data_IF_133938483456
#
_entry.id   IF_133938483456
#
_cell.length_a   1.000
_cell.length_b   1.000
_cell.length_c   1.000
_cell.angle_alpha   90.00
_cell.angle_beta   90.00
_cell.angle_gamma   90.00
#
_symmetry.space_group_name_H-M   'P 1'
#
loop_
_entity.id
_entity.type
_entity.pdbx_description
1 polymer ?
#
# COMPACT_ATOMS: atom_id res chain seq x y z
N UNK A 1 8.52 -45.33 9.14
CA UNK A 1 9.33 -44.85 9.57
C UNK A 1 9.38 -43.16 9.62
N UNK A 2 8.54 -42.26 10.00
CA UNK A 2 8.77 -41.27 9.85
C UNK A 2 9.99 -40.39 10.36
N UNK A 3 10.66 -39.74 9.90
CA UNK A 3 12.13 -39.16 10.23
C UNK A 3 11.89 -38.18 10.91
N UNK A 4 12.18 -38.09 12.38
CA UNK A 4 12.35 -36.54 13.22
C UNK A 4 13.41 -36.08 12.98
N UNK A 5 12.92 -34.75 12.10
CA UNK A 5 14.01 -34.28 12.22
C UNK A 5 14.62 -33.33 13.23
N UNK A 6 15.69 -33.40 14.15
CA UNK A 6 16.47 -32.98 15.16
C UNK A 6 17.40 -31.94 14.88
N UNK A 7 17.73 -30.99 15.51
CA UNK A 7 18.93 -30.46 15.30
C UNK A 7 19.01 -28.99 14.37
N UNK A 8 17.70 -28.97 13.86
CA UNK A 8 17.22 -27.37 12.78
C UNK A 8 17.44 -26.41 13.39
N UNK A 9 17.28 -25.82 14.21
CA UNK A 9 17.78 -24.97 14.92
C UNK A 9 19.55 -24.49 15.18
N UNK A 10 19.80 -25.28 15.51
CA UNK A 10 21.18 -24.97 15.18
C UNK A 10 22.03 -24.92 13.88
N UNK A 11 21.34 -25.62 13.25
CA UNK A 11 21.71 -25.38 11.71
C UNK A 11 21.51 -24.13 11.21
N UNK A 12 20.41 -23.26 11.59
CA UNK A 12 19.47 -22.53 11.03
C UNK A 12 20.90 -20.98 11.87
N UNK A 13 21.54 -21.36 12.55
CA UNK A 13 22.23 -20.54 13.70
C UNK A 13 23.67 -21.49 13.51
N UNK A 14 24.08 -22.18 12.83
CA UNK A 14 25.42 -22.33 12.16
C UNK A 14 26.56 -21.51 11.39
N UNK A 15 27.61 -20.89 11.67
CA UNK A 15 28.19 -20.25 10.63
C UNK A 15 28.33 -20.91 9.13
N UNK A 16 28.48 -22.61 9.71
CA UNK A 16 28.96 -23.61 8.47
C UNK A 16 27.80 -23.57 7.59
N UNK A 17 26.99 -23.13 7.93
CA UNK A 17 25.72 -23.89 6.88
C UNK A 17 25.61 -23.19 6.26
N UNK A 18 25.59 -22.93 4.71
CA UNK A 18 24.94 -21.84 3.61
C UNK A 18 23.44 -21.54 3.84
N UNK A 19 23.69 -20.47 3.60
CA UNK A 19 21.92 -19.35 3.34
C UNK A 19 21.34 -20.10 2.99
N UNK A 20 21.46 -20.53 1.48
CA UNK A 20 20.77 -21.28 0.70
C UNK A 20 19.66 -22.44 1.47
N UNK A 21 21.02 -23.28 2.44
CA UNK A 21 20.75 -24.67 2.86
C UNK A 21 19.60 -24.21 4.30
N UNK A 22 20.05 -23.08 4.69
CA UNK A 22 19.33 -22.38 5.89
C UNK A 22 17.66 -22.24 5.48
N UNK A 23 17.43 -21.21 4.20
CA UNK A 23 16.53 -20.98 3.90
C UNK A 23 15.50 -22.28 3.63
N UNK A 24 16.05 -22.94 2.93
CA UNK A 24 14.94 -24.83 2.25
C UNK A 24 14.97 -25.62 3.63
N UNK A 25 16.01 -25.40 4.79
CA UNK A 25 16.10 -26.14 6.32
C UNK A 25 14.87 -25.05 6.83
N UNK A 26 14.40 -24.11 6.95
CA UNK A 26 13.20 -23.38 7.41
C UNK A 26 12.38 -23.32 6.61
N UNK A 27 11.70 -23.17 5.70
CA UNK A 27 10.73 -23.39 4.58
C UNK A 27 10.28 -24.90 4.97
N UNK A 28 10.96 -26.36 5.00
CA UNK A 28 10.71 -27.69 5.16
C UNK A 28 10.05 -27.16 6.67
N UNK A 29 10.82 -26.48 8.17
CA UNK A 29 10.78 -26.97 9.11
C UNK A 29 8.82 -26.20 9.22
N UNK A 30 9.29 -25.04 8.64
CA UNK A 30 7.94 -24.31 8.58
C UNK A 30 6.71 -25.35 8.21
N UNK A 31 6.47 -25.64 7.37
CA UNK A 31 5.34 -27.12 6.83
C UNK A 31 5.40 -28.16 7.53
N UNK A 32 6.37 -28.81 7.94
CA UNK A 32 6.73 -30.13 8.32
C UNK A 32 6.13 -30.23 9.56
N UNK A 33 5.07 -30.95 10.16
CA UNK A 33 5.11 -31.48 11.44
C UNK A 33 5.74 -32.43 12.54
N UNK A 34 6.70 -32.77 12.00
CA UNK A 34 7.78 -33.89 11.93
C UNK A 34 8.82 -33.15 12.66
N UNK A 35 8.96 -31.63 12.56
CA UNK A 35 10.17 -30.84 12.96
C UNK A 35 9.02 -30.50 14.58
N UNK A 36 9.92 -30.80 15.45
CA UNK A 36 10.34 -30.31 16.69
C UNK A 36 11.23 -29.32 17.53
N UNK A 37 10.33 -28.19 17.16
CA UNK A 37 11.09 -26.80 17.66
C UNK A 37 10.13 -25.84 18.56
N UNK A 38 10.44 -25.63 19.74
CA UNK A 38 9.44 -24.98 21.01
C UNK A 38 9.50 -23.68 20.18
N UNK A 39 8.22 -23.28 20.36
CA UNK A 39 7.42 -21.90 20.01
C UNK A 39 8.17 -22.07 18.54
N UNK A 40 8.17 -23.14 17.50
CA UNK A 40 8.38 -23.06 16.41
C UNK A 40 8.06 -21.89 15.05
N UNK A 41 7.11 -21.03 15.43
CA UNK A 41 6.48 -20.35 14.56
C UNK A 41 7.20 -19.18 14.74
N UNK A 42 7.52 -18.76 16.32
CA UNK A 42 8.09 -17.76 16.86
C UNK A 42 9.68 -17.57 16.35
N UNK A 43 10.29 -19.33 16.41
CA UNK A 43 11.77 -19.50 16.17
C UNK A 43 12.12 -18.97 15.19
N UNK A 44 11.48 -19.55 14.02
CA UNK A 44 11.35 -19.07 12.27
C UNK A 44 11.43 -17.88 11.74
N UNK A 45 10.50 -17.18 12.78
CA UNK A 45 9.79 -15.96 12.31
C UNK A 45 11.41 -15.13 13.10
N UNK A 46 11.42 -15.16 14.16
CA UNK A 46 12.99 -14.55 14.38
C UNK A 46 14.17 -14.88 14.37
N UNK A 47 14.52 -16.13 13.43
CA UNK A 47 15.57 -16.07 12.59
C UNK A 47 15.06 -15.40 11.01
N UNK A 48 14.63 -15.39 11.10
CA UNK A 48 14.03 -14.65 9.25
C UNK A 48 14.10 -13.23 9.54
N UNK A 49 13.79 -12.51 10.60
CA UNK A 49 13.60 -11.31 11.07
C UNK A 49 15.06 -10.60 11.08
N UNK A 50 15.97 -11.14 12.13
CA UNK A 50 17.13 -11.36 12.67
C UNK A 50 18.49 -11.68 11.66
N UNK A 51 17.83 -12.15 10.50
CA UNK A 51 18.88 -12.23 9.29
C UNK A 51 19.32 -11.36 8.62
N UNK A 52 17.59 -10.94 8.09
CA UNK A 52 17.32 -9.12 7.01
C UNK A 52 17.53 -8.48 8.46
N UNK A 53 17.71 -8.26 9.49
CA UNK A 53 18.40 -7.31 10.38
C UNK A 53 19.98 -6.74 10.34
N UNK A 54 20.34 -8.26 10.28
CA UNK A 54 22.23 -8.44 10.49
C UNK A 54 22.42 -7.81 8.83
N UNK A 55 22.08 -8.11 7.62
CA UNK A 55 22.01 -7.76 6.40
C UNK A 55 22.26 -6.15 6.38
N UNK A 56 20.68 -5.70 7.09
CA UNK A 56 20.83 -4.14 7.45
C UNK A 56 21.81 -3.21 7.70
N UNK A 57 22.09 -3.45 8.64
CA UNK A 57 23.22 -3.36 9.81
C UNK A 57 24.73 -3.60 8.91
N UNK A 58 24.86 -3.66 7.74
CA UNK A 58 25.91 -4.06 7.13
C UNK A 58 26.67 -5.37 7.97
N UNK A 59 26.07 -5.59 8.86
CA UNK A 59 26.90 -7.30 9.43
C UNK A 59 27.47 -8.28 8.39
N UNK A 60 26.38 -8.40 7.59
CA UNK A 60 26.18 -9.79 6.54
C UNK A 60 25.64 -9.61 5.42
N UNK A 61 26.91 -9.86 4.28
CA UNK A 61 26.45 -9.51 2.77
C UNK A 61 25.57 -10.70 2.18
N UNK A 62 24.15 -10.69 1.65
CA UNK A 62 24.10 -11.62 1.25
C UNK A 62 23.83 -11.68 -0.68
N UNK A 63 24.12 -13.00 -1.35
CA UNK A 63 23.35 -12.74 -2.72
C UNK A 63 22.17 -12.21 -2.56
N UNK A 64 22.00 -12.25 -4.11
CA UNK A 64 20.47 -11.64 -4.19
C UNK A 64 19.45 -12.52 -4.46
N UNK A 65 20.04 -14.19 -4.56
CA UNK A 65 18.88 -15.38 -4.52
C UNK A 65 18.16 -15.52 -3.17
N UNK A 66 19.61 -15.50 -2.21
CA UNK A 66 19.37 -15.71 -0.63
C UNK A 66 18.38 -14.44 0.07
N UNK A 67 18.44 -13.08 -0.61
CA UNK A 67 18.16 -12.16 -0.18
C UNK A 67 16.02 -12.41 -0.62
N UNK A 68 16.21 -12.72 -2.23
CA UNK A 68 14.86 -13.07 -2.17
C UNK A 68 13.69 -14.25 -1.49
N UNK A 69 15.05 -14.88 -1.31
CA UNK A 69 14.34 -16.20 -0.94
C UNK A 69 13.80 -16.19 0.67
N UNK A 70 14.91 -15.20 1.81
CA UNK A 70 14.03 -14.77 2.82
C UNK A 70 13.05 -13.87 2.72
N UNK A 71 13.28 -12.62 1.53
CA UNK A 71 11.43 -12.26 1.61
C UNK A 71 10.60 -12.67 1.06
N UNK A 72 10.00 -13.68 0.40
CA UNK A 72 9.30 -14.89 -0.13
C UNK A 72 9.01 -15.44 0.99
N UNK A 73 9.87 -16.18 1.63
CA UNK A 73 9.93 -17.33 2.82
C UNK A 73 9.06 -16.21 3.89
N UNK A 74 9.23 -15.13 4.52
CA UNK A 74 8.58 -14.25 5.61
C UNK A 74 7.20 -14.09 4.82
N UNK A 75 6.82 -13.53 3.76
CA UNK A 75 5.68 -13.58 2.83
C UNK A 75 4.83 -14.75 2.82
N UNK A 76 5.24 -16.06 2.64
CA UNK A 76 4.64 -17.54 3.04
C UNK A 76 4.28 -17.75 4.24
N UNK A 77 5.05 -17.08 5.15
CA UNK A 77 4.53 -17.79 6.59
C UNK A 77 3.62 -16.94 6.61
N UNK A 78 3.55 -15.20 6.53
CA UNK A 78 2.51 -14.46 7.17
C UNK A 78 1.19 -14.69 6.08
N UNK A 79 1.26 -15.23 5.02
CA UNK A 79 0.07 -15.31 4.47
C UNK A 79 -0.28 -17.20 4.81
N UNK A 80 0.45 -17.88 5.46
CA UNK A 80 0.08 -19.20 5.47
C UNK A 80 -0.81 -19.09 6.05
N UNK A 81 -2.01 -20.23 6.11
CA UNK A 81 -3.09 -20.86 6.77
C UNK A 81 -3.20 -21.29 8.12
N UNK A 82 -1.86 -21.70 8.41
CA UNK A 82 -1.01 -22.01 9.90
C UNK A 82 -0.87 -20.83 11.12
N UNK A 83 -0.14 -19.78 10.46
CA UNK A 83 -0.20 -18.67 11.15
C UNK A 83 -2.06 -18.38 11.09
N UNK A 84 -1.93 -18.25 10.16
CA UNK A 84 -3.69 -17.91 10.65
C UNK A 84 -4.66 -18.50 11.74
N UNK A 85 -4.62 -19.80 11.78
CA UNK A 85 -5.19 -20.74 12.67
C UNK A 85 -4.47 -20.37 13.89
N UNK A 86 -3.39 -20.50 13.91
CA UNK A 86 -2.25 -19.80 15.32
C UNK A 86 -3.17 -18.84 16.09
N UNK A 87 -3.23 -17.70 15.05
CA UNK A 87 -3.36 -16.39 15.83
C UNK A 87 -4.74 -16.16 16.18
N UNK A 88 -5.73 -16.98 15.43
CA UNK A 88 -7.14 -17.11 15.43
C UNK A 88 -7.34 -17.99 16.71
N UNK A 89 -6.53 -18.77 17.36
CA UNK A 89 -6.63 -19.74 18.27
C UNK A 89 -5.97 -18.85 19.67
N UNK A 90 -5.72 -17.40 19.59
CA UNK A 90 -5.15 -15.98 20.83
C UNK A 90 -4.11 -16.61 20.89
N UNK A 91 -3.34 -17.33 20.23
CA UNK A 91 -2.32 -17.32 20.19
C UNK A 91 -1.37 -15.85 19.69
N UNK A 92 -0.12 -15.29 20.70
CA UNK A 92 0.63 -14.12 20.11
C UNK A 92 1.54 -14.48 19.67
N UNK A 93 2.03 -13.72 18.26
CA UNK A 93 3.64 -13.95 17.67
C UNK A 93 4.09 -12.07 17.56
N UNK A 94 5.30 -12.35 18.02
CA UNK A 94 5.82 -11.20 17.78
C UNK A 94 6.93 -11.49 16.58
N UNK A 95 6.58 -9.93 15.86
CA UNK A 95 7.57 -9.65 14.94
C UNK A 95 8.24 -8.92 15.48
N UNK A 96 9.67 -9.26 15.14
CA UNK A 96 10.72 -8.44 15.65
C UNK A 96 11.63 -7.70 14.43
N UNK A 97 10.84 -7.32 13.74
CA UNK A 97 11.01 -6.40 12.49
C UNK A 97 10.87 -5.32 12.89
N UNK A 98 12.13 -4.12 12.90
CA UNK A 98 12.15 -3.38 13.05
C UNK A 98 11.59 -2.25 12.01
N UNK A 99 10.38 -2.10 11.98
CA UNK A 99 9.38 -1.28 10.68
C UNK A 99 10.44 -0.06 10.40
N UNK A 100 10.88 0.60 11.10
CA UNK A 100 12.02 1.92 10.63
C UNK A 100 13.18 1.30 9.64
N UNK A 101 13.70 0.10 9.84
CA UNK A 101 14.01 -0.34 9.17
C UNK A 101 13.59 -0.69 7.73
N UNK A 102 12.61 -1.39 7.62
CA UNK A 102 11.89 -1.52 6.18
C UNK A 102 11.74 -0.56 5.54
N UNK A 103 11.26 0.35 6.20
CA UNK A 103 10.96 1.55 5.90
C UNK A 103 12.41 2.98 5.08
N UNK A 104 13.50 2.25 5.89
CA UNK A 104 14.66 2.86 5.85
C UNK A 104 15.11 2.07 4.28
N UNK A 105 15.15 1.10 4.27
CA UNK A 105 15.12 -0.21 2.92
C UNK A 105 14.66 0.43 2.20
N UNK A 106 13.12 0.62 2.02
CA UNK A 106 12.83 0.89 0.48
C UNK A 106 13.15 2.25 0.09
N UNK A 107 13.17 3.60 0.94
CA UNK A 107 14.29 4.87 0.70
C UNK A 107 15.14 4.45 0.06
N UNK A 108 16.37 3.50 0.45
CA UNK A 108 17.48 3.13 0.05
C UNK A 108 18.13 2.79 -0.92
N UNK A 109 17.32 1.42 -1.61
CA UNK A 109 16.77 0.29 -2.40
C UNK A 109 15.72 0.98 -3.96
N UNK A 110 15.56 1.80 -4.28
CA UNK A 110 14.68 2.78 -5.12
C UNK A 110 15.37 2.96 -6.81
N UNK A 111 16.85 2.78 -6.49
CA UNK A 111 17.80 3.01 -7.57
C UNK A 111 17.45 1.41 -8.89
N UNK A 112 17.44 0.53 -7.64
CA UNK A 112 17.04 -1.28 -8.97
C UNK A 112 15.81 -1.28 -9.09
N UNK A 113 15.16 -0.93 -10.22
CA UNK A 113 13.92 -1.59 -10.82
C UNK A 113 13.65 -3.04 -10.71
N UNK A 114 14.24 -4.20 -11.32
CA UNK A 114 14.48 -5.47 -10.92
C UNK A 114 14.25 -5.70 -9.57
N UNK A 115 14.83 -4.96 -8.40
CA UNK A 115 14.73 -5.26 -7.10
C UNK A 115 13.80 -4.60 -6.41
N UNK A 116 13.02 -4.11 -7.12
CA UNK A 116 11.48 -3.56 -6.71
C UNK A 116 10.52 -4.33 -6.50
N UNK A 117 10.72 -5.27 -7.80
CA UNK A 117 9.07 -5.80 -8.00
C UNK A 117 9.20 -7.47 -7.71
N UNK A 118 10.32 -8.15 -7.03
CA UNK A 118 10.20 -8.87 -5.95
C UNK A 118 10.26 -8.95 -4.50
N UNK A 119 10.53 -7.90 -4.13
CA UNK A 119 10.83 -7.67 -2.96
C UNK A 119 10.19 -6.50 -2.28
N UNK A 120 9.51 -5.59 -2.67
CA UNK A 120 8.39 -4.50 -2.45
C UNK A 120 7.23 -4.88 -2.49
N UNK A 121 6.51 -5.94 -3.69
CA UNK A 121 5.64 -6.23 -3.51
C UNK A 121 5.05 -7.29 -2.86
N UNK A 122 5.44 -8.25 -2.72
CA UNK A 122 5.86 -9.33 -1.60
C UNK A 122 5.54 -8.67 -0.17
N UNK A 123 6.61 -7.75 0.54
CA UNK A 123 6.83 -7.23 1.45
C UNK A 123 5.60 -6.30 1.97
N UNK A 124 5.16 -5.28 1.20
CA UNK A 124 4.27 -4.32 1.16
C UNK A 124 2.36 -5.55 1.12
N UNK A 125 2.61 -6.06 0.40
CA UNK A 125 1.46 -7.38 1.10
C UNK A 125 1.55 -7.96 1.93
N UNK A 126 2.53 -8.57 2.73
CA UNK A 126 2.65 -9.29 3.77
C UNK A 126 2.38 -8.05 4.64
N UNK A 127 2.76 -6.87 4.71
CA UNK A 127 2.83 -6.00 5.44
C UNK A 127 1.11 -5.56 5.58
N UNK A 128 0.19 -5.38 4.61
CA UNK A 128 -0.95 -5.31 4.28
C UNK A 128 -2.05 -6.19 4.99
N UNK A 129 -1.38 -7.78 5.09
CA UNK A 129 -2.17 -8.64 5.81
C UNK A 129 -1.83 -8.90 6.94
N UNK A 130 -0.60 -8.41 7.81
CA UNK A 130 -0.36 -8.05 8.76
C UNK A 130 -1.31 -6.56 9.60
N UNK A 131 -2.04 -5.59 8.70
CA UNK A 131 -2.08 -4.64 8.54
C UNK A 131 -4.06 -5.02 9.37
N UNK A 132 -4.39 -5.83 8.22
CA UNK A 132 -5.56 -6.31 7.53
C UNK A 132 -6.22 -7.21 9.70
N UNK A 133 -5.19 -7.49 10.95
CA UNK A 133 -5.15 -8.29 11.52
C UNK A 133 -5.87 -6.86 12.87
N UNK A 134 -5.78 -5.57 12.40
CA UNK A 134 -6.53 -4.66 13.47
C UNK A 134 -6.29 -4.02 14.71
N UNK A 135 -6.26 -3.00 14.82
CA UNK A 135 -5.90 -2.40 16.05
C UNK A 135 -5.68 -3.46 17.76
N UNK A 136 -6.44 -4.30 17.36
CA UNK A 136 -6.43 -5.03 18.98
C UNK A 136 -5.33 -5.98 18.90
N UNK A 137 -4.49 -5.64 17.31
CA UNK A 137 -2.99 -6.79 17.63
C UNK A 137 -2.03 -6.36 17.45
N UNK A 138 -2.47 -4.69 16.45
CA UNK A 138 -0.62 -4.02 16.64
C UNK A 138 -1.27 -3.32 17.82
N UNK A 139 -0.33 -3.31 18.95
CA UNK A 139 -0.55 -2.73 19.96
C UNK A 139 -0.18 -1.30 20.03
N UNK A 140 0.92 -0.83 19.24
CA UNK A 140 1.63 0.30 19.20
C UNK A 140 0.88 0.98 17.36
N UNK A 141 0.37 2.01 17.80
CA UNK A 141 -0.22 2.77 16.45
C UNK A 141 1.04 3.51 15.48
N UNK A 142 2.06 4.09 16.69
CA UNK A 142 3.34 4.26 15.74
C UNK A 142 4.01 3.11 14.54
N UNK A 143 3.53 2.12 14.80
CA UNK A 143 3.91 0.92 13.62
C UNK A 143 3.09 1.33 12.12
N UNK A 144 1.90 1.31 12.79
CA UNK A 144 1.25 2.01 11.41
C UNK A 144 1.36 3.16 10.62
N UNK A 145 1.85 3.87 11.66
CA UNK A 145 2.14 5.70 10.98
C UNK A 145 4.05 5.18 10.19
N UNK A 146 4.68 4.19 10.74
CA UNK A 146 6.13 4.07 10.14
C UNK A 146 6.08 3.37 8.46
N UNK A 147 4.45 2.22 8.67
CA UNK A 147 3.88 1.30 7.08
C UNK A 147 3.76 2.93 5.85
N UNK A 148 3.08 3.75 6.90
CA UNK A 148 2.73 5.05 5.84
C UNK A 148 4.33 5.77 5.22
N UNK A 149 5.02 6.05 6.48
CA UNK A 149 6.59 6.66 5.64
C UNK A 149 7.01 5.74 4.85
N UNK A 150 7.08 4.39 4.87
CA UNK A 150 7.53 3.78 4.40
C UNK A 150 6.86 3.48 2.46
N UNK A 151 5.60 3.24 2.46
CA UNK A 151 4.89 3.50 1.34
C UNK A 151 5.20 5.06 0.53
N UNK A 152 5.30 6.11 1.12
CA UNK A 152 5.64 7.41 0.47
C UNK A 152 7.01 7.64 -0.01
N UNK A 153 8.07 6.19 0.46
CA UNK A 153 9.09 6.25 -0.04
C UNK A 153 9.14 5.38 -1.38
N UNK A 154 8.03 5.13 -2.24
CA UNK A 154 8.03 3.33 -2.59
C UNK A 154 8.10 3.76 -4.32
N UNK A 155 9.07 4.17 -5.65
CA UNK A 155 9.01 4.42 -6.68
C UNK A 155 7.95 4.09 -7.25
N UNK A 156 6.77 5.10 -7.69
CA UNK A 156 6.12 4.53 -8.39
C UNK A 156 6.03 5.22 -10.01
N UNK A 157 6.91 5.93 -10.50
CA UNK A 157 7.41 6.28 -11.86
C UNK A 157 7.81 6.14 -13.13
N UNK A 158 7.44 6.29 -14.16
CA UNK A 158 8.62 5.22 -15.14
C UNK A 158 8.72 3.98 -14.72
N UNK A 159 7.54 3.31 -14.55
CA UNK A 159 8.12 1.57 -14.41
C UNK A 159 7.18 1.02 -16.03
N UNK A 160 7.90 -0.38 -16.27
CA UNK A 160 6.58 -0.99 -16.80
C UNK A 160 5.16 -1.29 -15.99
N UNK A 161 4.32 -1.05 -17.06
CA UNK A 161 2.98 -1.02 -16.59
C UNK A 161 2.51 -2.38 -16.08
N UNK A 162 2.81 -3.80 -16.30
CA UNK A 162 2.33 -4.92 -15.36
C UNK A 162 3.11 -4.30 -13.77
N UNK A 163 4.35 -4.06 -13.75
CA UNK A 163 4.95 -3.44 -12.57
C UNK A 163 4.43 -2.31 -12.01
N UNK A 164 4.24 -1.38 -12.51
CA UNK A 164 3.25 -0.72 -12.29
C UNK A 164 2.60 -0.60 -11.37
N UNK A 165 1.10 -1.60 -11.98
CA UNK A 165 0.02 -2.19 -11.63
C UNK A 165 0.32 -2.58 -10.66
N UNK A 166 0.95 -3.84 -10.26
CA UNK A 166 1.32 -4.33 -8.80
C UNK A 166 1.71 -3.66 -7.67
N UNK A 167 2.46 -2.96 -8.20
CA UNK A 167 2.98 -2.03 -6.86
C UNK A 167 2.19 -1.04 -6.85
N UNK A 168 1.03 -0.78 -7.38
CA UNK A 168 -0.05 0.49 -7.28
C UNK A 168 -0.87 -0.66 -6.36
N UNK A 169 -1.22 -1.52 -6.65
CA UNK A 169 -2.11 -2.28 -6.41
C UNK A 169 -1.78 -2.89 -5.13
N UNK A 170 -0.66 -3.01 -4.39
CA UNK A 170 -0.08 -3.34 -2.99
C UNK A 170 -0.10 -1.70 -2.74
N UNK A 171 0.29 -0.81 -2.80
CA UNK A 171 -0.10 0.39 -1.76
C UNK A 171 -1.29 0.56 -1.65
N UNK A 172 -2.36 0.15 -2.47
CA UNK A 172 -3.52 0.94 -2.43
C UNK A 172 -4.22 -0.16 -1.75
N UNK A 173 -4.07 -1.90 -1.55
CA UNK A 173 -4.64 -2.19 -0.68
C UNK A 173 -3.69 -2.01 0.87
N UNK A 174 -2.47 -1.57 0.88
CA UNK A 174 -2.25 -1.38 2.29
C UNK A 174 -2.74 -0.02 2.57
N UNK A 175 -3.18 1.04 1.63
CA UNK A 175 -4.26 1.86 2.48
C UNK A 175 -5.55 1.87 2.54
N UNK A 176 -6.23 0.89 2.07
CA UNK A 176 -7.43 0.66 2.17
C UNK A 176 -7.33 -0.19 3.70
N UNK A 177 -6.32 -1.28 3.52
CA UNK A 177 -6.66 -1.51 4.90
C UNK A 177 -6.03 -1.20 6.23
N UNK A 178 -5.25 0.19 6.32
CA UNK A 178 -5.23 1.17 6.93
C UNK A 178 -6.72 2.01 7.68
N UNK A 179 -7.50 2.62 6.15
CA UNK A 179 -8.25 2.90 6.46
C UNK A 179 -9.82 2.20 7.42
N UNK A 180 -9.66 0.94 6.90
CA UNK A 180 -10.50 0.17 7.44
C UNK A 180 -10.17 -0.37 8.54
N UNK A 181 -9.15 -1.05 9.24
CA UNK A 181 -8.50 -2.18 10.10
C UNK A 181 -7.76 -0.78 11.51
N UNK A 182 -7.82 0.27 11.08
CA UNK A 182 -6.91 1.43 12.00
C UNK A 182 -7.36 2.79 12.15
N UNK A 183 -8.75 3.07 11.78
CA UNK A 183 -9.28 4.30 12.08
C UNK A 183 -8.95 5.15 13.36
N UNK A 184 -8.24 5.02 14.32
CA UNK A 184 -7.69 5.67 15.15
C UNK A 184 -6.44 6.30 14.72
N UNK A 185 -5.60 5.67 14.18
CA UNK A 185 -4.33 6.10 13.51
C UNK A 185 -4.45 7.06 12.70
N UNK A 186 -5.41 6.61 11.70
CA UNK A 186 -5.60 8.05 10.59
C UNK A 186 -6.52 9.36 11.39
N UNK A 187 -7.20 9.17 12.45
CA UNK A 187 -7.71 10.96 12.99
C UNK A 187 -5.96 11.53 13.47
N UNK A 188 -4.62 10.62 13.51
CA UNK A 188 -3.85 11.58 14.00
C UNK A 188 -2.70 11.50 12.90
N UNK A 189 -2.84 10.92 11.88
CA UNK A 189 -2.18 10.31 10.51
C UNK A 189 -2.54 10.40 8.98
N UNK A 190 -3.77 11.57 9.16
CA UNK A 190 -4.57 11.86 7.91
C UNK A 190 -4.09 12.66 7.14
N UNK A 191 -2.94 13.31 7.28
CA UNK A 191 -2.03 13.83 6.71
C UNK A 191 -0.82 12.99 6.13
N UNK A 192 -0.44 12.26 6.55
CA UNK A 192 0.89 11.44 6.07
C UNK A 192 0.06 10.40 5.09
N UNK A 193 -1.33 9.64 5.62
CA UNK A 193 -2.22 9.02 4.82
C UNK A 193 -2.66 9.73 3.29
N UNK A 194 -2.75 11.01 3.47
CA UNK A 194 -3.35 11.33 2.28
C UNK A 194 -2.08 11.76 1.12
N UNK A 195 -0.78 12.19 2.22
CA UNK A 195 0.50 12.14 1.17
C UNK A 195 0.79 10.95 0.24
N UNK A 196 0.90 9.80 1.16
CA UNK A 196 0.58 8.69 0.38
C UNK A 196 -0.42 8.29 -1.25
N UNK A 197 -1.57 8.73 -0.53
CA UNK A 197 -2.63 8.65 -1.46
C UNK A 197 -2.55 9.92 -2.84
N UNK A 198 -2.31 10.82 -2.50
CA UNK A 198 -1.83 12.17 -3.47
C UNK A 198 -1.09 11.51 -4.38
N UNK A 199 0.19 10.81 -4.08
CA UNK A 199 1.12 9.91 -4.57
C UNK A 199 1.03 9.30 -5.83
N UNK A 200 -0.13 8.64 -5.49
CA UNK A 200 -0.96 7.31 -6.40
C UNK A 200 -1.83 8.46 -7.23
N UNK A 201 -2.37 9.24 -6.67
CA UNK A 201 -3.49 10.09 -7.60
C UNK A 201 -2.55 10.96 -9.46
N UNK A 202 -1.08 11.58 -8.10
CA UNK A 202 -0.19 12.22 -9.00
C UNK A 202 0.36 11.09 -10.41
N UNK A 203 0.79 10.03 -9.43
CA UNK A 203 0.94 9.39 -10.49
C UNK A 203 -0.01 8.43 -11.75
N UNK A 204 -0.91 8.27 -11.06
CA UNK A 204 -1.68 7.97 -12.07
C UNK A 204 -2.24 9.14 -13.15
N UNK A 205 -2.06 9.73 -13.27
CA UNK A 205 -2.76 11.01 -13.85
C UNK A 205 -1.33 11.34 -14.78
N UNK A 206 -0.19 11.26 -14.06
CA UNK A 206 1.16 11.70 -15.07
C UNK A 206 0.90 10.01 -16.16
N UNK A 207 1.14 9.26 -15.51
CA UNK A 207 1.42 7.94 -16.62
C UNK A 207 -0.21 7.70 -17.34
N UNK A 208 -1.33 7.97 -16.91
CA UNK A 208 -2.65 7.78 -17.66
C UNK A 208 -2.50 9.27 -18.76
N UNK A 209 -1.94 10.41 -19.00
CA UNK A 209 -1.78 11.03 -19.54
C UNK A 209 -1.80 10.47 -21.55
N UNK A 210 -2.79 11.36 -21.96
CA UNK A 210 -2.92 11.47 -23.50
C UNK A 210 -1.62 11.63 -24.16
N UNK A 211 -0.86 10.31 -24.71
CA UNK A 211 0.36 10.08 -25.39
C UNK A 211 -0.32 10.01 -27.07
N UNK A 212 0.22 11.04 -28.02
CA UNK A 212 -0.57 11.45 -29.45
C UNK A 212 -0.89 9.59 -30.25
N UNK A 213 -1.61 10.13 -30.99
CA UNK A 213 -1.66 8.54 -32.05
C UNK A 213 -1.64 7.09 -32.33
N UNK A 214 -0.65 7.10 -30.67
CA UNK A 214 -0.22 5.60 -30.42
C UNK A 214 -1.60 5.02 -29.91
N UNK A 215 -2.61 4.29 -30.39
CA UNK A 215 -3.44 3.37 -30.21
C UNK A 215 -3.07 2.73 -28.94
N UNK A 216 -3.88 2.24 -27.62
CA UNK A 216 -3.75 2.19 -26.68
C UNK A 216 -3.86 0.93 -26.62
N UNK A 217 -2.78 -0.03 -26.56
CA UNK A 217 -2.31 -1.19 -26.70
C UNK A 217 -2.72 -2.01 -25.05
N UNK A 218 -2.03 -2.92 -24.82
CA UNK A 218 -2.55 -3.59 -23.85
C UNK A 218 -1.88 -2.72 -22.05
N UNK A 219 -1.43 -1.82 -22.55
CA UNK A 219 -0.81 -0.92 -21.55
C UNK A 219 -1.93 0.26 -20.91
N UNK A 220 -3.13 -0.06 -22.14
CA UNK A 220 -4.48 1.63 -21.59
C UNK A 220 -4.80 0.49 -20.49
N UNK A 221 -5.34 -0.81 -20.67
CA UNK A 221 -5.77 -1.46 -19.74
C UNK A 221 -5.94 -1.52 -18.16
N UNK A 222 -4.33 -1.40 -18.61
CA UNK A 222 -3.29 -1.33 -16.90
C UNK A 222 -3.76 -0.03 -16.05
N UNK A 223 -4.01 1.22 -16.49
CA UNK A 223 -3.61 2.47 -15.76
C UNK A 223 -5.48 2.86 -16.13
N UNK A 224 -6.37 2.33 -16.09
CA UNK A 224 -7.73 1.99 -16.07
C UNK A 224 -7.97 1.09 -15.29
N UNK A 225 -7.53 0.56 -14.94
CA UNK A 225 -7.70 -0.61 -13.37
C UNK A 225 -7.16 0.32 -12.28
N UNK A 226 -5.88 0.67 -12.61
CA UNK A 226 -5.33 1.70 -11.74
C UNK A 226 -6.47 2.78 -11.21
N UNK A 227 -6.90 3.50 -12.02
CA UNK A 227 -7.84 4.77 -12.20
C UNK A 227 -9.11 4.11 -11.18
N UNK A 228 -9.65 3.35 -12.04
CA UNK A 228 -10.57 2.16 -10.53
C UNK A 228 -10.41 1.99 -9.53
N UNK A 229 -9.38 1.64 -9.15
CA UNK A 229 -8.76 1.54 -7.52
C UNK A 229 -8.64 3.19 -7.11
N UNK A 230 -8.62 4.15 -7.54
CA UNK A 230 -8.06 5.26 -7.47
C UNK A 230 -9.51 5.95 -6.72
N UNK A 231 -10.76 5.70 -7.62
CA UNK A 231 -12.08 5.89 -7.58
C UNK A 231 -12.59 4.97 -6.54
N UNK A 232 -12.25 4.24 -6.22
CA UNK A 232 -12.87 3.28 -5.42
C UNK A 232 -12.62 3.91 -3.32
N UNK A 233 -10.68 3.59 -3.90
CA UNK A 233 -10.17 5.02 -2.49
C UNK A 233 -11.06 6.42 -1.91
N UNK A 234 -11.26 6.84 -3.00
CA UNK A 234 -11.95 8.09 -2.96
C UNK A 234 -13.47 8.11 -2.09
N UNK A 235 -14.03 7.15 -2.75
CA UNK A 235 -15.03 6.56 -2.14
C UNK A 235 -15.45 6.47 -0.88
N UNK A 236 -14.22 5.26 -0.33
CA UNK A 236 -14.03 4.41 0.88
C UNK A 236 -13.77 6.27 2.07
N UNK A 237 -12.73 7.01 1.08
CA UNK A 237 -12.48 8.36 2.24
C UNK A 237 -13.87 9.08 2.48
N UNK A 238 -14.42 9.06 1.02
CA UNK A 238 -15.96 9.96 1.27
C UNK A 238 -16.83 8.84 2.18
N UNK A 239 -16.97 7.97 2.39
CA UNK A 239 -17.66 7.30 3.58
C UNK A 239 -17.17 7.24 5.06
N UNK A 240 -15.91 7.66 5.35
CA UNK A 240 -15.57 8.28 6.55
C UNK A 240 -14.71 9.52 6.99
N UNK A 241 -15.79 10.27 6.86
CA UNK A 241 -15.89 12.27 6.58
C UNK A 241 -15.07 12.14 8.05
N UNK A 242 -15.75 11.84 9.40
CA UNK A 242 -14.70 12.26 10.54
C UNK A 242 -13.15 12.27 10.78
N UNK A 243 -12.78 11.32 9.90
CA UNK A 243 -11.48 11.26 9.91
C UNK A 243 -10.46 12.02 9.28
N UNK A 244 -11.04 12.93 8.31
CA UNK A 244 -10.24 13.58 7.29
C UNK A 244 -11.03 15.07 7.31
N UNK A 245 -11.80 15.54 8.65
CA UNK A 245 -12.21 16.91 8.54
C UNK A 245 -11.53 18.45 8.24
N UNK A 246 -12.08 18.33 7.34
CA UNK A 246 -11.18 19.59 6.64
C UNK A 246 -10.02 19.56 5.60
N UNK A 247 -9.68 18.28 5.56
CA UNK A 247 -9.14 17.95 4.33
C UNK A 247 -10.03 17.53 2.97
N UNK A 248 -10.81 17.56 2.63
CA UNK A 248 -11.21 17.27 1.04
C UNK A 248 -11.27 18.80 0.24
N UNK A 249 -11.16 19.74 1.00
CA UNK A 249 -10.61 21.24 0.31
C UNK A 249 -9.37 20.74 -0.43
N UNK A 250 -8.16 20.60 0.40
CA UNK A 250 -6.72 20.39 0.13
C UNK A 250 -6.73 19.18 -1.37
N UNK A 251 -7.50 17.76 -1.05
CA UNK A 251 -7.72 16.79 -1.47
C UNK A 251 -7.88 17.06 -2.86
N UNK A 252 -9.13 17.88 -3.15
CA UNK A 252 -9.63 18.98 -4.51
C UNK A 252 -8.69 20.03 -5.23
N UNK A 253 -8.11 20.68 -4.37
CA UNK A 253 -7.14 21.44 -4.23
C UNK A 253 -5.75 20.53 -5.07
N UNK A 254 -5.24 19.82 -4.82
CA UNK A 254 -4.05 19.13 -5.15
C UNK A 254 -4.43 18.31 -6.29
N UNK A 255 -5.82 17.50 -6.23
CA UNK A 255 -5.97 17.26 -8.06
C UNK A 255 -6.46 18.10 -9.20
N UNK A 256 -6.84 19.01 -8.59
CA UNK A 256 -6.88 20.03 -9.87
C UNK A 256 -5.75 20.68 -10.25
N UNK A 257 -4.54 20.95 -9.37
CA UNK A 257 -3.16 21.52 -9.83
C UNK A 257 -2.08 20.64 -10.43
N UNK A 258 -2.74 18.81 -10.26
CA UNK A 258 -2.05 18.17 -10.95
C UNK A 258 -2.43 18.15 -12.52
N UNK A 259 -4.32 18.32 -12.51
CA UNK A 259 -4.70 18.30 -13.78
C UNK A 259 -4.86 19.12 -14.96
N UNK A 260 -4.03 20.71 -14.27
CA UNK A 260 -4.16 21.52 -15.18
C UNK A 260 -2.43 21.50 -15.40
N UNK A 261 -1.74 20.80 -15.47
CA UNK A 261 -0.12 20.06 -15.81
C UNK A 261 -0.27 18.89 -17.16
N UNK A 262 -1.40 17.82 -16.60
CA UNK A 262 -1.82 17.17 -18.06
C UNK A 262 -2.55 16.86 -18.68
N UNK A 263 -2.55 16.66 -19.61
CA UNK A 263 -4.40 15.80 -20.26
C UNK A 263 -4.13 14.32 -20.30
N UNK A 264 -5.48 14.16 -19.84
CA UNK A 264 -5.56 12.81 -19.26
C UNK A 264 -6.79 12.14 -20.38
N UNK A 265 -6.04 11.05 -20.67
CA UNK A 265 -7.20 10.52 -21.23
C UNK A 265 -8.60 10.09 -20.89
N UNK A 266 -9.74 10.09 -21.87
CA UNK A 266 -10.94 9.98 -21.61
C UNK A 266 -11.74 9.21 -20.17
N UNK A 267 -11.13 7.74 -20.32
CA UNK A 267 -11.52 6.81 -19.69
C UNK A 267 -10.68 6.56 -18.14
N UNK A 268 -9.56 7.67 -18.36
CA UNK A 268 -8.67 7.82 -16.71
C UNK A 268 -9.39 8.61 -16.48
N UNK A 269 -10.04 9.83 -17.04
CA UNK A 269 -10.19 11.06 -16.63
C UNK A 269 -11.52 10.99 -16.04
N UNK A 270 -12.42 10.52 -17.08
CA UNK A 270 -13.82 9.75 -15.96
C UNK A 270 -13.65 9.14 -14.60
N UNK A 271 -13.33 7.92 -14.27
CA UNK A 271 -13.11 7.18 -13.18
C UNK A 271 -12.33 8.15 -12.36
N UNK A 272 -10.93 9.01 -12.47
CA UNK A 272 -10.76 9.97 -11.73
C UNK A 272 -11.51 11.14 -11.24
N UNK A 273 -12.23 11.67 -11.97
CA UNK A 273 -13.36 12.81 -12.40
C UNK A 273 -14.66 12.24 -11.10
N UNK A 274 -15.27 11.02 -11.15
CA UNK A 274 -16.26 11.06 -10.37
C UNK A 274 -15.39 10.50 -8.93
N UNK A 275 -14.20 10.00 -8.43
CA UNK A 275 -13.64 9.47 -7.45
C UNK A 275 -13.28 11.25 -6.59
N UNK A 276 -13.16 11.95 -7.36
CA UNK A 276 -13.40 13.82 -7.15
C UNK A 276 -14.62 14.58 -6.74
N UNK A 277 -15.73 14.11 -7.50
CA UNK A 277 -16.96 14.06 -6.70
C UNK A 277 -17.68 13.84 -6.40
N UNK A 278 -17.21 12.70 -5.29
CA UNK A 278 -17.31 11.91 -3.88
C UNK A 278 -16.70 12.80 -2.67
N UNK A 279 -15.55 13.27 -3.31
CA UNK A 279 -15.03 14.32 -2.20
C UNK A 279 -15.24 15.94 -1.99
N UNK A 280 -16.06 16.10 -3.29
CA UNK A 280 -16.45 17.59 -3.40
C UNK A 280 -18.16 17.30 -2.64
N UNK A 281 -18.90 16.14 -2.49
CA UNK A 281 -19.72 16.00 -1.41
C UNK A 281 -19.41 16.42 -0.25
N UNK A 282 -18.41 15.91 0.43
CA UNK A 282 -17.98 16.50 1.53
C UNK A 282 -17.63 17.86 2.17
N UNK A 283 -17.61 18.73 0.53
CA UNK A 283 -16.75 20.17 1.10
C UNK A 283 -18.15 21.03 1.51
N UNK A 284 -17.84 21.31 2.60
CA UNK A 284 -19.03 22.71 2.71
C UNK A 284 -18.90 23.90 1.91
N UNK A 285 -19.69 24.67 2.07
CA UNK A 285 -19.46 26.29 1.02
C UNK A 285 -18.26 27.17 1.35
N UNK A 286 -17.61 27.15 2.77
CA UNK A 286 -16.44 27.58 3.43
C UNK A 286 -15.71 26.59 2.77
N UNK A 287 -15.33 25.59 2.45
CA UNK A 287 -14.39 25.15 1.63
C UNK A 287 -14.50 25.41 -0.14
N UNK A 288 -14.86 25.14 -0.54
CA UNK A 288 -15.57 26.23 -1.73
C UNK A 288 -14.99 27.42 -1.95
N UNK A 289 -15.18 28.39 -1.09
CA UNK A 289 -15.08 29.90 -1.03
C UNK A 289 -13.23 29.83 -0.50
N UNK A 290 -12.96 28.64 0.46
CA UNK A 290 -11.22 28.88 0.17
C UNK A 290 -10.84 28.19 -1.28
N UNK A 291 -11.47 27.16 -1.25
CA UNK A 291 -11.02 26.91 -2.65
C UNK A 291 -11.17 27.87 -4.04
N UNK A 292 -11.68 28.96 -4.11
CA UNK A 292 -12.04 29.60 -5.29
C UNK A 292 -10.67 31.02 -4.50
N UNK A 293 -10.89 30.94 -3.46
CA UNK A 293 -9.57 32.17 -3.11
C UNK A 293 -8.44 31.69 -3.02
N UNK A 294 -8.15 30.37 -2.41
CA UNK A 294 -6.74 29.99 -2.81
C UNK A 294 -6.03 29.51 -3.77
N UNK A 295 -6.51 29.06 -5.10
CA UNK A 295 -5.93 28.75 -5.89
C UNK A 295 -5.29 29.54 -7.06
N UNK A 296 -4.09 29.77 -7.85
CA UNK A 296 -3.87 30.47 -8.38
C UNK A 296 -4.72 30.24 -9.70
N UNK A 297 -4.84 31.66 -10.44
CA UNK A 297 -5.55 32.30 -11.84
C UNK A 297 -6.11 30.75 -12.47
N UNK A 298 -5.00 30.40 -13.36
CA UNK A 298 -5.36 28.98 -14.05
C UNK A 298 -5.72 27.39 -13.34
N UNK A 299 -5.48 27.98 -12.35
CA UNK A 299 -6.04 26.70 -11.26
C UNK A 299 -7.28 26.30 -11.20
N UNK A 300 -7.50 27.41 -10.82
CA UNK A 300 -8.94 28.38 -10.48
C UNK A 300 -10.12 28.37 -11.31
N UNK A 301 -9.72 27.90 -12.86
CA UNK A 301 -10.31 28.10 -13.97
C UNK A 301 -10.89 26.47 -14.43
N UNK A 302 -9.98 26.06 -14.32
CA UNK A 302 -9.95 24.22 -14.43
C UNK A 302 -10.75 23.62 -13.01
N UNK A 303 -10.54 24.57 -11.78
CA UNK A 303 -11.87 24.22 -10.60
C UNK A 303 -13.47 24.73 -11.15
N UNK A 304 -13.02 25.88 -11.65
CA UNK A 304 -14.30 26.18 -11.80
C UNK A 304 -15.30 25.44 -13.05
N UNK A 305 -14.74 25.03 -14.26
CA UNK A 305 -14.93 24.04 -14.94
C UNK A 305 -15.11 22.84 -14.47
N UNK A 306 -14.55 21.93 -13.43
CA UNK A 306 -14.79 20.69 -12.73
C UNK A 306 -16.06 21.26 -11.77
N UNK A 307 -16.37 22.09 -11.44
CA UNK A 307 -17.11 22.70 -10.16
C UNK A 307 -18.33 22.69 -10.25
N UNK A 308 -18.54 23.01 -12.00
CA UNK A 308 -19.79 23.49 -12.83
C UNK A 308 -20.46 21.87 -13.04
N UNK A 309 -19.36 21.18 -13.34
CA UNK A 309 -19.47 19.93 -14.21
C UNK A 309 -20.57 18.79 -12.92
N UNK A 310 -19.57 19.15 -12.08
CA UNK A 310 -20.21 18.60 -10.93
C UNK A 310 -21.26 19.02 -10.19
N UNK A 311 -21.99 20.32 -10.29
CA UNK A 311 -23.04 21.14 -10.05
C UNK A 311 -24.56 20.61 -11.17
N UNK A 312 -24.19 20.36 -12.06
CA UNK A 312 -25.09 19.98 -13.76
C UNK A 312 -25.01 18.55 -13.53
N UNK A 313 -24.30 17.66 -13.51
CA UNK A 313 -24.39 16.19 -14.12
C UNK A 313 -24.21 15.28 -12.55
N UNK A 314 -23.45 15.35 -11.41
CA UNK A 314 -23.10 14.61 -10.61
C UNK A 314 -24.68 15.30 -9.34
N UNK A 315 -24.74 16.31 -8.93
CA UNK A 315 -25.33 16.92 -7.77
C UNK A 315 -26.85 16.67 -8.04
N UNK A 316 -27.12 17.12 -9.30
CA UNK A 316 -28.46 16.80 -9.75
C UNK A 316 -28.53 15.61 -9.47
N UNK A 317 -27.96 14.47 -10.34
CA UNK A 317 -28.48 13.09 -9.90
C UNK A 317 -28.57 12.58 -8.92
N UNK A 318 -27.56 12.37 -7.86
CA UNK A 318 -27.35 11.94 -6.61
C UNK A 318 -28.99 12.52 -5.90
N UNK A 319 -29.25 13.62 -6.01
CA UNK A 319 -30.72 14.60 -5.63
C UNK A 319 -31.61 13.63 -6.17
N UNK A 320 -31.41 13.18 -7.24
CA UNK A 320 -32.63 12.61 -8.14
C UNK A 320 -33.10 11.03 -7.38
N UNK A 321 -31.89 10.17 -7.54
CA UNK A 321 -31.68 8.91 -6.59
C UNK A 321 -32.09 9.12 -5.30
N UNK A 322 -31.40 9.79 -4.57
CA UNK A 322 -32.83 9.73 -3.22
C UNK A 322 -34.03 10.08 -3.03
N UNK A 323 -34.30 10.92 -4.50
CA UNK A 323 -35.81 10.93 -3.98
C UNK A 323 -36.64 9.63 -4.56
N UNK A 324 -35.72 8.54 -5.04
CA UNK A 324 -37.24 7.38 -5.42
C UNK A 324 -36.09 6.52 -4.72
N UNK A 325 -35.42 6.35 -3.34
CA UNK A 325 -34.95 5.53 -2.42
C UNK A 325 -35.56 5.14 -1.15
N UNK A 326 -36.80 6.11 -0.90
CA UNK A 326 -37.72 6.17 -0.31
C UNK A 326 -38.70 4.68 0.06
#
# INVERSE_FOLDING_TARGET
MAAIYSGIHLKLKSPQTPWEDRLKLARFAWISSQCLLPNKEQVLLDWCTHALTIWHSKKVEFSQDVLEGLWCYLDEVVHSRKLHSFIKEGKTVTLRLNMAQVCKWFSSNTKDLALTLCFTVPTVTALTSLLRQGEGRIANPQHVTLVLGALQSLPLDHRNPNVYHSAFLAVHEALFAIIKCHPQVISRAAPSFLNVFYRLVSSIMQEGRQRGDTDPGADGDVYLQCSRLTERMFSHIAATPESFTALPAFMVAQYVTELQKVTLRPDVKLHLTEGVYCVLDLCLESDIKLLRAGLNAGVREVFNELYSDYTHYHKTQRQGEDKYTV
#
